data_IF_517502277995
#
_entry.id   IF_517502277995
#
_cell.length_a   1.000
_cell.length_b   1.000
_cell.length_c   1.000
_cell.angle_alpha   90.00
_cell.angle_beta   90.00
_cell.angle_gamma   90.00
#
_symmetry.space_group_name_H-M   'P 1'
#
loop_
_entity.id
_entity.type
_entity.pdbx_description
1 polymer ?
#
# COMPACT_ATOMS: atom_id res chain seq x y z
N UNK A 1 -25.87 -4.06 -13.90
CA UNK A 1 -24.75 -4.45 -13.41
C UNK A 1 -23.50 -2.98 -14.23
N UNK A 2 -23.20 -2.42 -13.09
CA UNK A 2 -22.04 -1.82 -13.22
C UNK A 2 -21.17 -1.47 -13.32
N UNK A 3 -19.86 -1.40 -14.57
CA UNK A 3 -18.88 -1.80 -15.27
C UNK A 3 -18.08 -1.08 -14.17
N UNK A 4 -18.01 -1.61 -12.88
CA UNK A 4 -16.70 -1.38 -11.86
C UNK A 4 -15.21 -1.45 -13.19
N UNK A 5 -14.92 -0.25 -13.62
CA UNK A 5 -13.86 -0.16 -14.32
C UNK A 5 -12.81 -0.06 -12.79
N UNK A 6 -11.94 -1.61 -12.99
CA UNK A 6 -10.37 -1.44 -12.29
C UNK A 6 -9.99 -0.26 -12.28
N UNK A 7 -9.84 0.55 -11.17
CA UNK A 7 -8.87 1.78 -11.25
C UNK A 7 -7.19 1.15 -11.28
N UNK A 8 -6.15 1.63 -11.89
CA UNK A 8 -5.23 0.76 -11.88
C UNK A 8 -4.68 1.06 -10.80
N UNK A 9 -4.45 -0.08 -10.44
CA UNK A 9 -3.73 0.01 -9.32
C UNK A 9 -2.47 0.04 -9.43
N UNK A 10 -1.76 1.39 -9.60
CA UNK A 10 -0.06 1.26 -9.79
C UNK A 10 0.45 0.54 -8.11
N UNK A 11 1.73 -0.67 -8.74
CA UNK A 11 2.28 -1.36 -7.63
C UNK A 11 3.06 -0.67 -6.92
N UNK A 12 3.32 0.80 -7.03
CA UNK A 12 4.77 1.62 -6.28
C UNK A 12 3.62 2.56 -6.20
N UNK A 13 4.49 3.33 -4.49
CA UNK A 13 3.77 4.79 -4.20
C UNK A 13 4.55 5.78 -5.01
N UNK A 14 4.47 7.13 -5.05
CA UNK A 14 4.69 8.08 -5.75
C UNK A 14 6.32 8.28 -5.39
N UNK A 15 6.76 7.86 -3.68
CA UNK A 15 8.07 7.96 -3.34
C UNK A 15 8.67 6.77 -3.63
N UNK A 16 8.24 5.75 -4.35
CA UNK A 16 8.88 4.53 -4.39
C UNK A 16 9.26 4.27 -6.26
N UNK A 17 8.17 5.16 -6.89
CA UNK A 17 8.66 5.72 -8.37
C UNK A 17 9.83 6.97 -8.52
N UNK A 18 10.17 7.38 -7.00
CA UNK A 18 11.66 8.33 -7.73
C UNK A 18 12.56 7.71 -7.19
N UNK A 19 12.63 6.71 -6.46
CA UNK A 19 13.52 5.85 -6.17
C UNK A 19 14.20 5.02 -7.65
N UNK A 20 12.89 3.99 -8.07
CA UNK A 20 13.16 3.48 -9.38
C UNK A 20 13.67 4.59 -10.84
N UNK A 21 13.45 6.11 -10.43
CA UNK A 21 13.90 6.95 -11.89
C UNK A 21 15.64 6.99 -11.21
N UNK A 22 15.89 7.18 -10.03
CA UNK A 22 17.57 7.05 -9.80
C UNK A 22 18.34 5.94 -10.02
N UNK A 23 17.43 4.81 -9.54
CA UNK A 23 18.12 3.25 -9.66
C UNK A 23 18.60 3.32 -11.60
N UNK A 24 17.46 3.87 -12.54
CA UNK A 24 17.80 3.87 -13.48
C UNK A 24 18.29 4.81 -14.13
N UNK A 25 18.64 6.05 -13.72
CA UNK A 25 20.18 6.91 -13.68
C UNK A 25 21.30 6.67 -12.93
N UNK A 26 21.75 5.46 -12.48
CA UNK A 26 22.52 5.14 -11.86
C UNK A 26 23.03 3.88 -12.74
N UNK A 27 22.49 3.25 -12.84
CA UNK A 27 22.52 2.24 -13.97
C UNK A 27 22.83 2.91 -15.38
N UNK A 28 22.10 4.08 -16.07
CA UNK A 28 22.56 4.42 -17.29
C UNK A 28 23.83 4.99 -16.78
N UNK A 29 24.21 5.21 -15.66
CA UNK A 29 25.54 6.40 -15.72
C UNK A 29 26.93 5.42 -15.40
N UNK A 30 26.47 4.24 -14.69
CA UNK A 30 27.37 2.91 -14.73
C UNK A 30 27.53 2.67 -15.74
N UNK A 31 26.90 2.51 -17.26
CA UNK A 31 27.22 1.64 -18.53
C UNK A 31 27.88 2.97 -19.36
N UNK A 32 27.41 4.35 -19.71
CA UNK A 32 28.34 5.77 -19.74
C UNK A 32 29.31 5.71 -19.27
N UNK A 33 29.98 5.69 -18.00
CA UNK A 33 31.15 5.40 -17.26
C UNK A 33 31.70 4.04 -18.02
N UNK A 34 31.11 2.85 -18.71
CA UNK A 34 32.06 1.86 -19.80
C UNK A 34 32.47 2.18 -20.75
N UNK A 35 31.39 3.09 -21.05
CA UNK A 35 31.09 3.52 -22.64
C UNK A 35 32.71 4.74 -22.68
N UNK A 36 32.59 5.96 -21.92
CA UNK A 36 33.40 6.87 -21.92
C UNK A 36 34.87 6.92 -21.02
N UNK A 37 34.51 5.95 -20.27
CA UNK A 37 35.91 5.48 -19.28
C UNK A 37 37.27 5.45 -20.18
N UNK A 38 37.34 5.08 -21.64
CA UNK A 38 38.44 4.96 -22.20
C UNK A 38 38.80 6.20 -22.94
N UNK A 39 37.73 7.46 -22.46
CA UNK A 39 38.02 8.66 -23.38
C UNK A 39 38.97 9.57 -22.44
N UNK A 40 38.96 9.58 -21.60
CA UNK A 40 39.64 10.72 -20.93
C UNK A 40 40.57 10.45 -20.09
N UNK A 41 42.09 10.64 -20.51
CA UNK A 41 43.45 10.08 -19.81
C UNK A 41 43.45 10.65 -18.04
N UNK A 42 42.28 9.50 -18.09
CA UNK A 42 42.33 8.83 -16.41
C UNK A 42 43.17 7.70 -16.58
N UNK A 43 44.35 7.85 -16.13
CA UNK A 43 45.82 6.74 -15.94
C UNK A 43 45.40 5.36 -15.18
N UNK A 44 44.23 5.14 -15.08
CA UNK A 44 43.18 4.46 -14.21
C UNK A 44 42.45 3.27 -14.84
N UNK A 45 43.00 2.54 -15.35
CA UNK A 45 42.60 0.88 -15.92
C UNK A 45 40.93 0.60 -14.83
N UNK A 46 41.30 1.01 -13.73
CA UNK A 46 40.33 0.97 -12.11
C UNK A 46 39.21 1.72 -12.50
N UNK A 47 39.01 2.70 -13.36
CA UNK A 47 37.90 3.79 -13.37
C UNK A 47 36.66 3.17 -13.99
N UNK A 48 37.17 2.77 -15.49
CA UNK A 48 36.01 1.94 -16.72
C UNK A 48 36.04 0.49 -16.41
N UNK A 49 36.97 -0.08 -15.55
CA UNK A 49 36.94 -1.85 -15.34
C UNK A 49 36.60 -1.65 -14.03
N UNK A 50 36.41 -1.56 -13.01
CA UNK A 50 36.06 -1.98 -11.51
C UNK A 50 34.89 -0.78 -11.24
N UNK A 51 35.16 0.83 -11.41
CA UNK A 51 34.00 1.46 -11.01
C UNK A 51 32.31 1.58 -12.17
N UNK A 52 32.95 0.78 -13.26
CA UNK A 52 31.58 0.63 -14.44
C UNK A 52 30.87 -0.02 -13.51
N UNK A 53 31.30 -1.81 -13.21
CA UNK A 53 30.70 -3.11 -12.99
C UNK A 53 30.40 -2.20 -11.30
N UNK A 54 30.73 -1.36 -10.56
CA UNK A 54 30.71 -1.50 -9.14
C UNK A 54 29.41 -0.09 -9.00
N UNK A 55 29.24 0.50 -9.80
CA UNK A 55 27.78 1.50 -10.41
C UNK A 55 26.46 0.62 -10.96
N UNK A 56 26.86 -0.26 -11.35
CA UNK A 56 25.71 -1.51 -12.36
C UNK A 56 25.64 -2.41 -11.28
N UNK A 57 26.16 -2.62 -10.18
CA UNK A 57 26.25 -3.34 -8.70
C UNK A 57 24.98 -2.65 -8.00
N UNK A 58 25.80 -1.46 -7.23
CA UNK A 58 24.97 -0.46 -6.60
C UNK A 58 23.37 -0.24 -7.50
N UNK A 59 23.15 0.31 -8.27
CA UNK A 59 22.12 0.42 -9.44
C UNK A 59 21.33 -0.86 -9.32
N UNK A 60 21.62 -1.98 -9.35
CA UNK A 60 20.72 -3.03 -9.49
C UNK A 60 20.01 -3.14 -7.78
N UNK A 61 21.02 -2.89 -7.18
CA UNK A 61 20.40 -3.19 -5.89
C UNK A 61 19.45 -1.94 -5.59
N UNK A 62 20.02 -0.61 -5.50
CA UNK A 62 19.33 0.28 -5.46
C UNK A 62 17.25 0.04 -6.05
N UNK A 63 17.42 -0.67 -7.60
CA UNK A 63 16.09 -0.90 -8.33
C UNK A 63 15.51 -2.44 -7.71
N UNK A 64 16.15 -3.33 -7.10
CA UNK A 64 15.83 -4.15 -6.35
C UNK A 64 15.09 -3.69 -4.65
N UNK A 65 15.69 -2.94 -4.43
CA UNK A 65 15.42 -2.80 -3.23
C UNK A 65 14.34 -1.34 -3.68
N UNK A 66 14.04 -0.89 -4.81
CA UNK A 66 12.88 0.07 -4.84
C UNK A 66 11.59 -0.75 -5.38
N UNK A 67 11.92 -1.87 -6.10
CA UNK A 67 11.01 -2.59 -6.61
C UNK A 67 10.43 -4.04 -5.42
N UNK A 68 11.43 -4.32 -4.82
CA UNK A 68 11.00 -5.00 -3.12
C UNK A 68 10.40 -4.42 -1.95
N UNK A 69 10.83 -2.69 -1.49
CA UNK A 69 10.23 -1.97 -0.42
C UNK A 69 8.97 -1.65 -0.79
N UNK A 70 7.84 -2.41 -0.39
CA UNK A 70 6.65 -1.75 -0.95
C UNK A 70 6.19 -0.92 0.03
N UNK A 71 5.92 0.61 -0.32
CA UNK A 71 5.24 2.20 0.99
C UNK A 71 4.38 1.44 1.53
N UNK A 72 4.21 1.27 2.86
CA UNK A 72 2.69 1.60 3.30
C UNK A 72 1.62 2.29 3.02
N UNK A 73 1.94 3.27 2.07
CA UNK A 73 0.53 3.98 1.32
C UNK A 73 -0.26 3.00 0.39
N UNK A 74 0.43 1.87 -0.31
CA UNK A 74 -0.25 0.99 -1.52
C UNK A 74 -1.33 0.11 -0.34
N UNK A 75 -0.76 -0.13 1.04
CA UNK A 75 -2.01 -0.90 1.79
C UNK A 75 -3.36 0.32 1.81
N UNK A 76 -3.04 1.44 2.20
CA UNK A 76 -4.44 2.59 2.12
C UNK A 76 -4.74 2.64 0.91
N UNK A 77 -4.45 2.63 -0.18
CA UNK A 77 -5.05 2.48 -1.59
C UNK A 77 -5.66 1.37 -1.91
N UNK A 78 -4.99 0.07 -1.47
CA UNK A 78 -5.90 -1.10 -1.58
C UNK A 78 -6.54 -1.62 -0.62
N UNK A 79 -6.65 -0.44 0.24
CA UNK A 79 -7.79 -1.05 1.55
C UNK A 79 -9.18 0.18 0.76
N UNK A 80 -10.01 -0.52 -0.05
CA UNK A 80 -11.04 -0.30 -0.28
C UNK A 80 -11.56 0.92 0.69
N UNK A 81 -12.02 2.01 0.80
CA UNK A 81 -12.61 2.80 2.26
C UNK A 81 -13.73 1.96 2.29
N UNK A 82 -13.57 1.56 3.87
CA UNK A 82 -14.43 0.21 3.98
C UNK A 82 -15.95 0.34 3.93
N UNK A 83 -16.75 0.16 3.59
CA UNK A 83 -17.98 0.40 2.68
C UNK A 83 -18.76 1.06 3.40
N UNK A 84 -18.51 2.27 3.07
CA UNK A 84 -19.43 3.52 3.70
C UNK A 84 -21.21 3.23 3.82
N UNK A 85 -21.09 1.86 2.38
CA UNK A 85 -22.71 1.21 2.39
C UNK A 85 -22.80 0.36 3.94
N UNK A 86 -22.78 1.34 5.34
CA UNK A 86 -24.09 1.24 5.31
C UNK A 86 -24.47 2.49 5.72
N UNK A 87 -25.60 3.11 4.86
CA UNK A 87 -26.54 4.05 5.57
C UNK A 87 -27.03 2.68 7.10
N UNK A 88 -27.21 3.90 8.16
CA UNK A 88 -27.81 3.15 8.57
C UNK A 88 -28.97 3.17 8.54
N UNK A 89 -30.09 2.34 7.58
CA UNK A 89 -31.24 1.68 7.89
C UNK A 89 -30.91 1.06 9.16
N UNK A 90 -30.69 2.06 10.41
CA UNK A 90 -31.47 1.16 11.75
C UNK A 90 -32.85 0.63 10.93
N UNK A 91 -32.73 -0.73 11.24
CA UNK A 91 -34.26 -1.23 11.38
C UNK A 91 -35.24 -0.65 12.27
N UNK A 92 -36.20 0.50 11.71
CA UNK A 92 -36.98 1.09 12.69
C UNK A 92 -36.76 0.19 13.72
N UNK A 93 -36.48 0.82 15.40
CA UNK A 93 -36.86 -0.50 16.23
C UNK A 93 -38.02 -0.72 16.46
N UNK A 94 -37.99 -2.48 15.96
CA UNK A 94 -39.18 -2.91 16.48
C UNK A 94 -39.90 -2.63 17.59
N UNK A 95 -41.22 -2.28 18.20
CA UNK A 95 -41.37 -2.08 19.60
C UNK A 95 -40.79 -3.51 20.29
N UNK A 96 -39.63 -3.63 21.08
CA UNK A 96 -39.62 -5.04 21.93
C UNK A 96 -40.71 -5.40 22.39
N UNK A 97 -41.22 -6.58 21.80
CA UNK A 97 -42.16 -6.97 22.46
C UNK A 97 -41.51 -7.44 23.63
N UNK A 98 -41.97 -6.94 24.76
CA UNK A 98 -41.27 -7.03 26.15
C UNK A 98 -41.76 -8.92 26.05
N UNK A 99 -40.19 -9.54 26.72
CA UNK A 99 -41.20 -11.11 26.48
C UNK A 99 -42.22 -10.78 27.50
N UNK A 100 -43.27 -11.30 27.49
CA UNK A 100 -44.63 -11.14 28.11
C UNK A 100 -44.59 -11.72 30.23
N UNK A 101 -43.31 -12.62 29.85
CA UNK A 101 -43.37 -12.91 31.19
C UNK A 101 -42.75 -12.46 31.82
N UNK A 102 -42.08 -11.10 32.12
CA UNK A 102 -42.14 -10.23 32.81
C UNK A 102 -43.08 -9.81 33.34
N UNK A 103 -43.78 -8.91 32.38
CA UNK A 103 -45.29 -8.20 32.98
C UNK A 103 -46.15 -9.43 33.96
N UNK A 104 -46.12 -10.84 33.74
CA UNK A 104 -47.01 -11.29 34.75
C UNK A 104 -46.31 -11.71 35.72
N UNK A 105 -44.72 -12.08 36.57
CA UNK A 105 -44.72 -11.58 36.98
C UNK A 105 -44.40 -10.55 37.74
N UNK A 106 -44.41 -9.16 37.38
CA UNK A 106 -45.07 -7.81 37.71
C UNK A 106 -46.17 -7.69 38.57
N UNK A 107 -47.21 -8.26 37.93
CA UNK A 107 -49.18 -8.31 38.17
C UNK A 107 -48.90 -9.20 39.20
N UNK A 108 -48.20 -10.45 39.03
CA UNK A 108 -48.52 -11.24 40.59
C UNK A 108 -48.22 -10.85 41.82
N UNK A 109 -47.07 -10.52 42.18
CA UNK A 109 -46.27 -9.78 43.16
C UNK A 109 -47.74 -8.64 43.47
N UNK A 110 -47.72 -8.04 42.62
CA UNK A 110 -48.93 -6.62 42.85
C UNK A 110 -50.12 -7.11 43.65
N UNK A 111 -50.37 -8.23 43.43
CA UNK A 111 -51.88 -8.98 43.78
C UNK A 111 -51.61 -10.20 45.42
N UNK A 112 -50.20 -10.09 45.95
CA UNK A 112 -50.08 -10.35 46.74
C UNK A 112 -49.57 -9.68 47.64
N UNK A 113 -49.22 -8.07 47.52
CA UNK A 113 -48.84 -7.56 48.58
C UNK A 113 -50.19 -6.14 49.14
N UNK A 114 -51.44 -6.35 48.45
CA UNK A 114 -52.25 -5.49 49.08
C UNK A 114 -52.90 -6.96 50.00
#
# INVERSE_FOLDING_TARGET
MQPTKPAPHFAFGPRNYRLMWIGLAVLAAGFITMMFGDKENYGEDFVGITLGPLLLVAGFGIEFAAILVRDKTLVVASTPPAPTSVPAFAPKPAPRLLPLRHRLTSACNAMISG
#
